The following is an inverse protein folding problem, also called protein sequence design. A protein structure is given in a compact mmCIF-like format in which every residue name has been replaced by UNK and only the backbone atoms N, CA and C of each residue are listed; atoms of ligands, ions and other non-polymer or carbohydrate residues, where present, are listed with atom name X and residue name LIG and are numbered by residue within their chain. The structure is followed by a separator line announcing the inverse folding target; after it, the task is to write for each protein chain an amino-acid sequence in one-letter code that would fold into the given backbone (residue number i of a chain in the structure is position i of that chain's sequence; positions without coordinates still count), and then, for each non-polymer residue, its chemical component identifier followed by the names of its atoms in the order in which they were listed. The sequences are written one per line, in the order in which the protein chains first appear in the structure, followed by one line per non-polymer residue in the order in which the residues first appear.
data_IF_132910371637
#
_entry.id   IF_132910371637
#
_cell.length_a   1.000
_cell.length_b   1.000
_cell.length_c   1.000
_cell.angle_alpha   90.00
_cell.angle_beta   90.00
_cell.angle_gamma   90.00
#
_symmetry.space_group_name_H-M   'P 1'
#
loop_
_entity.id
_entity.type
_entity.pdbx_description
1 polymer ?
#
# COMPACT_ATOMS: atom_id res chain seq x y z
N UNK A 1 -16.02 -6.60 -25.63
CA UNK A 1 -15.18 -5.65 -24.68
C UNK A 1 -14.13 -6.98 -24.94
N UNK A 2 -12.81 -6.58 -25.60
CA UNK A 2 -11.96 -7.35 -26.17
C UNK A 2 -10.49 -6.82 -25.85
N UNK A 3 -10.38 -6.03 -25.26
CA UNK A 3 -9.15 -5.40 -24.56
C UNK A 3 -8.32 -5.98 -23.61
N UNK A 4 -7.26 -5.93 -23.57
CA UNK A 4 -6.37 -6.75 -22.46
C UNK A 4 -5.79 -5.56 -21.49
N UNK A 5 -6.52 -4.73 -21.63
CA UNK A 5 -5.81 -2.89 -20.62
C UNK A 5 -4.75 -2.81 -20.98
N UNK A 6 -4.36 -1.96 -20.07
CA UNK A 6 -2.98 -0.76 -19.95
C UNK A 6 -2.28 -0.58 -18.59
N UNK A 7 -0.81 -0.97 -19.10
CA UNK A 7 0.28 -0.97 -18.00
C UNK A 7 -0.52 0.35 -16.87
N UNK A 8 -0.38 0.04 -15.79
CA UNK A 8 -0.85 0.83 -14.49
C UNK A 8 0.60 1.34 -13.75
N UNK A 9 1.20 0.59 -12.99
CA UNK A 9 2.27 0.79 -12.89
C UNK A 9 3.53 -0.27 -13.40
N UNK A 10 4.45 0.31 -13.54
CA UNK A 10 6.27 -0.26 -13.50
C UNK A 10 6.41 -1.08 -12.38
N UNK A 11 6.47 -2.61 -12.48
CA UNK A 11 7.01 -3.32 -11.40
C UNK A 11 8.29 -4.33 -11.90
N UNK A 12 9.13 -3.83 -10.92
CA UNK A 12 10.72 -4.71 -10.83
C UNK A 12 10.38 -5.62 -11.16
N UNK A 13 11.29 -7.14 -10.96
CA UNK A 13 10.96 -8.21 -11.43
C UNK A 13 10.96 -8.44 -9.98
N UNK A 14 9.89 -9.81 -9.76
CA UNK A 14 9.28 -10.61 -8.57
C UNK A 14 8.90 -9.59 -7.58
N UNK A 15 8.52 -8.58 -7.87
CA UNK A 15 7.09 -7.77 -7.54
C UNK A 15 6.09 -7.74 -7.59
N UNK A 16 4.89 -7.81 -7.01
CA UNK A 16 3.57 -7.59 -7.32
C UNK A 16 2.94 -6.64 -7.07
N UNK A 17 1.80 -6.18 -7.30
CA UNK A 17 0.27 -4.93 -7.06
C UNK A 17 -0.17 -5.76 -5.18
N UNK A 18 -0.15 -5.38 -4.82
CA UNK A 18 -0.77 -5.97 -3.30
C UNK A 18 -2.11 -5.07 -2.82
N UNK A 19 -2.25 -4.00 -3.44
CA UNK A 19 -3.30 -3.22 -2.85
C UNK A 19 -3.41 -1.98 -4.35
N UNK A 20 -5.10 -1.14 -4.40
CA UNK A 20 -5.06 -0.39 -5.05
C UNK A 20 -6.17 0.41 -4.26
N UNK A 21 -6.19 1.65 -4.28
CA UNK A 21 -6.80 2.47 -3.28
C UNK A 21 -7.10 3.62 -4.45
N UNK A 22 -8.70 4.37 -4.48
CA UNK A 22 -9.06 5.72 -4.81
C UNK A 22 -9.08 6.58 -3.48
N UNK A 23 -7.92 7.09 -3.40
CA UNK A 23 -7.99 8.62 -2.26
C UNK A 23 -8.93 9.28 -2.57
N UNK A 24 -9.01 9.18 -0.85
CA UNK A 24 -10.39 10.28 -0.29
C UNK A 24 -9.89 11.70 0.37
N UNK A 25 -10.63 13.04 0.16
CA UNK A 25 -10.03 13.98 1.05
C UNK A 25 -9.72 13.76 2.28
N UNK A 26 -9.06 14.28 2.93
CA UNK A 26 -9.07 14.45 4.30
C UNK A 26 -8.76 13.00 4.79
N UNK A 27 -8.04 11.88 3.93
CA UNK A 27 -8.01 10.33 4.50
C UNK A 27 -6.04 10.04 4.69
N UNK A 28 -5.57 9.02 5.28
CA UNK A 28 -4.27 8.85 5.51
C UNK A 28 -4.60 7.26 4.50
N UNK A 29 -3.12 7.12 4.06
CA UNK A 29 -2.89 5.67 4.10
C UNK A 29 -2.35 5.15 5.43
N UNK A 30 -3.14 4.00 5.75
CA UNK A 30 -1.74 3.06 6.55
C UNK A 30 -1.38 1.68 5.91
N UNK A 31 0.04 1.69 5.88
CA UNK A 31 0.36 0.58 5.60
C UNK A 31 1.27 -0.61 6.57
N UNK A 32 0.94 -1.66 6.03
CA UNK A 32 1.25 -2.84 7.34
C UNK A 32 2.61 -3.77 6.86
N UNK A 33 3.42 -4.04 7.35
CA UNK A 33 4.43 -5.14 6.93
C UNK A 33 4.33 -6.35 7.60
N UNK A 34 5.52 -7.08 6.86
CA UNK A 34 5.04 -9.07 7.40
C UNK A 34 5.44 -8.62 8.85
N UNK A 35 6.16 -7.93 9.52
CA UNK A 35 6.85 -8.30 11.17
C UNK A 35 5.94 -7.49 11.76
N UNK A 36 5.12 -7.01 11.20
CA UNK A 36 3.91 -6.10 12.38
C UNK A 36 4.28 -4.21 12.38
N UNK A 37 4.83 -4.12 11.38
CA UNK A 37 5.49 -3.01 11.54
C UNK A 37 4.28 -1.78 10.69
N UNK A 38 3.71 -0.91 10.99
CA UNK A 38 3.12 0.06 9.99
C UNK A 38 3.46 1.55 10.20
N UNK A 39 3.03 1.97 9.30
CA UNK A 39 3.11 3.74 8.77
C UNK A 39 1.53 4.36 8.43
N UNK A 40 0.82 5.51 8.88
CA UNK A 40 0.09 6.32 8.29
C UNK A 40 0.93 7.49 7.75
N UNK A 41 0.72 7.84 6.23
CA UNK A 41 0.88 8.75 5.64
C UNK A 41 -0.26 9.73 4.99
N UNK A 42 -0.34 10.67 5.35
CA UNK A 42 -1.97 11.52 4.84
C UNK A 42 -1.70 11.61 3.20
N UNK A 43 -2.73 11.50 2.70
CA UNK A 43 -2.45 11.26 1.04
C UNK A 43 -2.28 12.43 0.09
N UNK A 44 -1.70 13.70 0.87
CA UNK A 44 -1.23 15.23 -0.12
C UNK A 44 0.18 14.31 0.23
N UNK A 45 0.96 14.10 1.22
CA UNK A 45 2.20 13.50 0.91
C UNK A 45 2.18 12.19 -0.13
N UNK A 46 1.62 11.63 -0.54
CA UNK A 46 2.23 10.61 -2.17
C UNK A 46 1.72 11.61 -3.00
N UNK A 47 3.22 12.15 -3.94
CA UNK A 47 2.89 12.70 -5.32
C UNK A 47 2.38 12.31 -6.44
N UNK A 48 1.47 13.20 -7.12
CA UNK A 48 0.90 12.87 -8.53
C UNK A 48 2.18 12.05 -9.51
N UNK A 49 1.87 10.94 -9.85
CA UNK A 49 2.40 10.88 -10.74
C UNK A 49 1.72 10.22 -12.47
N UNK A 50 2.32 10.35 -13.58
CA UNK A 50 2.15 9.39 -14.95
C UNK A 50 1.75 7.80 -14.47
N UNK A 51 0.51 7.09 -14.84
CA UNK A 51 0.47 5.53 -15.33
C UNK A 51 2.01 5.49 -15.48
N UNK A 52 2.37 4.15 -15.71
CA UNK A 52 3.77 3.28 -15.75
C UNK A 52 4.75 3.68 -15.60
N UNK A 53 4.95 4.49 -14.82
CA UNK A 53 6.30 5.05 -13.45
C UNK A 53 6.10 3.52 -12.58
N UNK A 54 7.41 3.74 -11.73
CA UNK A 54 7.49 2.81 -10.56
C UNK A 54 6.48 3.25 -9.42
N UNK A 55 6.53 4.48 -8.95
CA UNK A 55 5.76 4.87 -7.93
C UNK A 55 7.07 5.33 -6.58
N UNK A 56 6.79 5.51 -5.58
CA UNK A 56 7.82 6.39 -4.71
C UNK A 56 7.61 5.46 -3.64
N UNK A 57 8.62 5.56 -2.71
CA UNK A 57 8.51 4.33 -1.21
C UNK A 57 7.79 4.80 -0.55
N UNK A 58 6.59 4.12 -0.29
CA UNK A 58 5.00 4.04 0.84
C UNK A 58 6.07 3.89 2.05
N UNK A 59 6.67 2.57 2.52
CA UNK A 59 6.77 2.31 3.65
C UNK A 59 8.48 1.75 3.62
N UNK A 60 9.88 1.73 4.16
CA UNK A 60 10.67 0.97 4.04
C UNK A 60 10.42 -0.62 4.11
N UNK A 61 10.95 -1.33 3.38
CA UNK A 61 10.77 -2.78 3.47
C UNK A 61 12.20 -2.80 3.95
N UNK A 62 12.66 -3.46 5.13
CA UNK A 62 14.21 -3.83 5.40
C UNK A 62 13.90 -4.81 6.10
N UNK A 63 15.07 -5.50 6.58
CA UNK A 63 15.23 -6.86 7.67
C UNK A 63 14.41 -6.73 8.55
N UNK A 64 14.74 -6.03 9.86
CA UNK A 64 13.88 -5.47 10.56
C UNK A 64 12.17 -5.05 10.19
N UNK A 65 11.18 -4.61 9.32
CA UNK A 65 10.25 -4.33 8.62
C UNK A 65 9.49 -5.37 8.38
N UNK A 66 10.54 -6.17 7.20
CA UNK A 66 9.50 -7.29 6.39
C UNK A 66 9.20 -6.60 4.99
N UNK A 67 8.72 -7.18 4.62
CA UNK A 67 7.77 -6.79 3.23
C UNK A 67 6.57 -6.16 3.60
N UNK A 68 6.56 -5.08 2.56
CA UNK A 68 4.74 -4.56 2.88
C UNK A 68 3.67 -5.77 2.55
N UNK A 69 2.91 -6.07 3.30
CA UNK A 69 1.72 -6.59 3.04
C UNK A 69 0.29 -6.44 3.17
N UNK A 70 -0.16 -5.33 3.62
CA UNK A 70 -1.14 -4.47 3.11
C UNK A 70 -0.68 -2.80 2.72
N UNK A 71 -2.01 -2.38 2.57
CA UNK A 71 -2.29 -1.14 2.47
C UNK A 71 -3.58 -0.64 2.53
N UNK A 72 -4.13 0.10 3.14
CA UNK A 72 -5.99 0.53 3.17
C UNK A 72 -5.76 2.03 3.57
N UNK A 73 -7.02 2.64 2.88
CA UNK A 73 -7.43 4.00 3.14
C UNK A 73 -7.88 3.92 4.86
N UNK A 74 -7.50 5.05 5.91
CA UNK A 74 -8.55 5.04 7.03
C UNK A 74 -8.66 6.46 6.98
N UNK A 75 -9.62 6.98 8.30
CA UNK A 75 -10.08 7.87 8.56
C UNK A 75 -9.93 8.13 9.95
N UNK A 76 -9.76 9.25 10.51
CA UNK A 76 -9.61 9.48 11.79
C UNK A 76 -10.84 9.12 12.58
N UNK A 77 -10.98 7.76 13.31
CA UNK A 77 -11.90 7.18 14.19
C UNK A 77 -12.23 5.88 13.39
N UNK A 78 -11.68 5.72 12.66
CA UNK A 78 -11.69 4.07 12.15
C UNK A 78 -10.87 2.95 12.68
N UNK A 79 -11.21 1.67 13.02
CA UNK A 79 -10.61 0.76 13.25
C UNK A 79 -9.96 0.33 12.14
N UNK A 80 -8.69 -0.63 12.31
CA UNK A 80 -7.99 -1.59 11.40
C UNK A 80 -8.27 -3.39 12.23
N UNK A 81 -8.12 -4.15 11.24
CA UNK A 81 -7.98 -4.98 12.08
C UNK A 81 -6.72 -5.81 10.81
N UNK A 82 -5.75 -6.67 11.95
CA UNK A 82 -4.82 -7.37 11.80
C UNK A 82 -4.53 -8.81 11.53
N UNK A 83 -4.17 -9.46 11.23
CA UNK A 83 -4.60 -10.90 11.32
C UNK A 83 -3.06 -12.01 10.99
N UNK A 84 -2.29 -12.41 12.00
CA UNK A 84 -1.40 -13.33 11.44
C UNK A 84 -1.38 -14.62 11.05
N UNK A 85 -0.28 -14.73 10.77
CA UNK A 85 -0.55 -16.40 10.03
C UNK A 85 -0.88 -17.08 11.19
N UNK A 86 -0.56 -17.24 12.35
CA UNK A 86 -1.05 -18.28 13.56
C UNK A 86 -2.12 -17.59 14.07
N UNK A 87 -3.24 -16.96 13.07
CA UNK A 87 -4.67 -16.71 13.53
C UNK A 87 -4.74 -15.59 14.81
N UNK A 88 -3.64 -15.11 14.86
CA UNK A 88 -3.71 -13.97 16.43
C UNK A 88 -4.67 -12.99 15.21
N UNK A 89 -5.24 -12.43 16.18
CA UNK A 89 -6.07 -10.55 15.86
C UNK A 89 -5.53 -9.72 16.54
#
# INVERSE_FOLDING_TARGET
RTARGVRGMRLPEGQKLISMLIPEEGSQILTASARGFGKRTAITEFPEYKRGGQGVIAMVSNERNGRLVGAVQVLDGEEIMLISDQGTL
#
